data_IF_137775263872
#
_entry.id   IF_137775263872
#
_cell.length_a   1.000
_cell.length_b   1.000
_cell.length_c   1.000
_cell.angle_alpha   90.00
_cell.angle_beta   90.00
_cell.angle_gamma   90.00
#
_symmetry.space_group_name_H-M   'P 1'
#
loop_
_entity.id
_entity.type
_entity.pdbx_description
1 polymer ?
#
# COMPACT_ATOMS: atom_id res chain seq x y z
N UNK A 1 16.57 12.98 -45.71
CA UNK A 1 15.72 13.74 -45.56
C UNK A 1 17.14 14.92 -45.81
N UNK A 2 16.70 16.03 -46.52
CA UNK A 2 17.68 17.06 -47.53
C UNK A 2 17.56 17.76 -45.92
N UNK A 3 18.98 18.86 -46.39
CA UNK A 3 19.88 19.74 -44.99
C UNK A 3 18.63 20.60 -44.59
N UNK A 4 17.47 20.86 -45.85
CA UNK A 4 16.76 21.46 -45.39
C UNK A 4 15.42 21.59 -44.68
N UNK A 5 15.59 20.39 -43.88
CA UNK A 5 14.32 19.65 -43.01
C UNK A 5 15.04 19.81 -41.72
N UNK A 6 16.28 19.81 -41.70
CA UNK A 6 17.09 19.39 -40.79
C UNK A 6 17.41 20.43 -40.42
N UNK A 7 17.11 21.79 -40.37
CA UNK A 7 16.81 23.01 -40.05
C UNK A 7 15.45 23.20 -39.19
N UNK A 8 14.48 22.87 -39.81
CA UNK A 8 13.12 22.95 -38.87
C UNK A 8 12.82 22.26 -37.74
N UNK A 9 13.72 20.71 -37.44
CA UNK A 9 14.01 19.82 -36.49
C UNK A 9 14.09 20.87 -34.77
N UNK A 10 14.76 21.88 -35.22
CA UNK A 10 15.56 22.36 -33.96
C UNK A 10 14.49 23.01 -32.78
N UNK A 11 13.01 23.89 -33.48
CA UNK A 11 12.11 24.56 -33.00
C UNK A 11 10.91 23.28 -32.66
N UNK A 12 11.21 21.90 -33.01
CA UNK A 12 9.69 21.09 -32.45
C UNK A 12 10.22 20.88 -31.30
N UNK A 13 8.76 20.90 -30.47
CA UNK A 13 8.20 19.99 -28.93
C UNK A 13 8.49 18.59 -29.46
N UNK A 14 8.60 18.01 -28.08
CA UNK A 14 8.49 16.96 -27.88
C UNK A 14 7.11 15.86 -28.42
N UNK A 15 5.87 16.85 -28.52
CA UNK A 15 4.67 16.40 -29.22
C UNK A 15 4.94 16.68 -30.55
N UNK A 16 5.66 17.41 -31.32
CA UNK A 16 5.86 17.49 -32.77
C UNK A 16 6.93 16.71 -33.30
N UNK A 17 7.99 15.88 -32.70
CA UNK A 17 8.12 14.86 -32.94
C UNK A 17 7.94 13.58 -32.92
N UNK A 18 6.62 13.71 -31.93
CA UNK A 18 6.18 12.18 -31.88
C UNK A 18 5.44 12.17 -32.97
N UNK A 19 4.17 13.30 -33.34
CA UNK A 19 3.07 13.23 -34.22
C UNK A 19 3.43 13.36 -35.60
N UNK A 20 4.99 14.52 -35.96
CA UNK A 20 5.64 14.66 -37.60
C UNK A 20 6.69 13.80 -37.51
N UNK A 21 7.54 12.99 -37.15
CA UNK A 21 8.43 12.33 -37.24
C UNK A 21 7.99 10.89 -36.90
N UNK A 22 8.11 10.34 -35.58
CA UNK A 22 7.45 9.12 -35.24
C UNK A 22 6.73 8.37 -35.80
N UNK A 23 5.18 8.95 -35.84
CA UNK A 23 4.16 8.86 -36.01
C UNK A 23 4.04 8.35 -37.74
N UNK A 24 4.75 9.52 -38.41
CA UNK A 24 5.01 9.89 -40.11
C UNK A 24 6.06 8.25 -40.45
N UNK A 25 7.16 7.71 -39.50
CA UNK A 25 7.42 6.92 -39.65
C UNK A 25 6.99 5.75 -39.87
N UNK A 26 6.32 5.73 -38.76
CA UNK A 26 5.73 4.26 -38.56
C UNK A 26 4.65 3.79 -39.49
N UNK A 27 3.95 4.74 -40.00
CA UNK A 27 3.13 4.43 -41.18
C UNK A 27 3.87 4.37 -42.47
N UNK A 28 4.91 4.79 -42.42
CA UNK A 28 5.92 4.54 -43.86
C UNK A 28 6.10 3.08 -44.02
N UNK A 29 6.42 2.58 -42.13
CA UNK A 29 6.62 0.96 -42.09
C UNK A 29 5.60 0.17 -42.59
N UNK A 30 4.60 0.60 -42.89
CA UNK A 30 2.92 -0.40 -43.42
C UNK A 30 2.45 -0.32 -42.52
N UNK A 31 2.60 0.07 -40.78
CA UNK A 31 1.50 0.25 -39.49
C UNK A 31 0.08 1.43 -39.69
N UNK A 32 -0.56 0.24 -39.35
CA UNK A 32 -2.11 0.77 -39.75
C UNK A 32 -2.06 1.91 -38.12
N UNK A 33 -3.14 2.68 -38.38
CA UNK A 33 -3.49 3.56 -36.91
C UNK A 33 -4.18 2.59 -35.89
N UNK A 34 -5.13 1.83 -36.17
CA UNK A 34 -4.98 0.90 -34.99
C UNK A 34 -4.01 0.26 -34.64
N UNK A 35 -2.93 -0.06 -35.00
CA UNK A 35 -2.22 -0.85 -34.17
C UNK A 35 -1.00 0.62 -33.68
N UNK A 36 -1.21 1.66 -33.81
CA UNK A 36 -0.46 2.40 -32.80
C UNK A 36 -1.50 3.70 -32.34
N UNK A 37 -0.38 3.70 -30.87
CA UNK A 37 -1.43 4.19 -29.56
C UNK A 37 -0.53 5.22 -29.14
N UNK A 38 -0.56 6.01 -29.22
CA UNK A 38 0.05 7.75 -28.52
C UNK A 38 -0.83 8.09 -27.23
N UNK A 39 0.60 8.35 -26.48
CA UNK A 39 0.14 9.05 -24.98
C UNK A 39 -0.78 7.72 -23.84
N UNK A 40 0.15 6.40 -23.93
CA UNK A 40 -0.97 5.16 -24.12
C UNK A 40 -0.25 4.96 -22.42
N UNK A 41 -1.35 4.93 -21.29
CA UNK A 41 -1.52 4.67 -20.38
C UNK A 41 -1.23 3.84 -19.91
N UNK A 42 0.04 3.66 -18.75
CA UNK A 42 0.22 2.27 -18.80
C UNK A 42 -0.75 1.76 -17.54
N UNK A 43 -1.20 0.34 -17.60
CA UNK A 43 -1.71 -0.32 -16.92
C UNK A 43 -1.00 -1.43 -16.23
N UNK A 44 -0.47 -1.67 -15.02
CA UNK A 44 -0.17 -2.63 -14.32
C UNK A 44 -1.31 -3.78 -13.62
N UNK A 45 -0.61 -4.95 -13.61
CA UNK A 45 -1.41 -6.49 -13.38
C UNK A 45 -1.10 -6.18 -11.72
N UNK A 46 -1.40 -5.43 -10.66
CA UNK A 46 -1.64 -5.78 -9.44
C UNK A 46 -2.35 -7.35 -8.95
N UNK A 47 -1.78 -7.84 -8.86
CA UNK A 47 -2.10 -9.40 -8.93
C UNK A 47 -3.10 -10.04 -9.78
N UNK A 48 -4.85 -10.24 -9.00
CA UNK A 48 -5.46 -10.21 -10.02
C UNK A 48 -6.32 -9.50 -10.71
N UNK A 49 -5.93 -7.88 -10.11
CA UNK A 49 -6.98 -6.66 -10.95
C UNK A 49 -5.55 -6.19 -11.86
N UNK A 50 -6.11 -5.97 -12.75
CA UNK A 50 -5.30 -4.75 -13.29
C UNK A 50 -5.42 -3.01 -13.04
N UNK A 51 -4.63 -2.41 -12.74
CA UNK A 51 -4.79 -0.71 -12.33
C UNK A 51 -3.85 -0.17 -12.91
N UNK A 52 -4.81 0.74 -13.32
CA UNK A 52 -3.78 2.32 -14.00
C UNK A 52 -2.76 3.04 -13.66
N UNK A 53 -1.33 3.29 -13.67
CA UNK A 53 -0.94 3.79 -13.06
C UNK A 53 -0.73 4.87 -13.34
N UNK A 54 0.01 6.03 -12.66
CA UNK A 54 0.81 7.26 -13.12
C UNK A 54 1.33 7.70 -13.72
N UNK A 55 0.84 6.70 -15.40
CA UNK A 55 2.62 6.77 -15.81
C UNK A 55 1.97 6.76 -17.22
N UNK A 56 2.68 7.16 -18.51
CA UNK A 56 2.38 7.02 -19.63
C UNK A 56 3.27 6.89 -20.42
N UNK A 57 3.66 5.86 -21.82
CA UNK A 57 4.67 6.10 -22.79
C UNK A 57 4.26 7.05 -23.83
N UNK A 58 4.89 7.43 -24.91
CA UNK A 58 4.62 8.41 -25.89
C UNK A 58 4.04 7.94 -26.73
N UNK A 59 4.81 6.33 -27.30
CA UNK A 59 4.18 5.40 -27.90
C UNK A 59 4.20 3.88 -28.06
N UNK A 60 3.11 3.56 -28.02
CA UNK A 60 2.98 1.86 -27.97
C UNK A 60 3.05 1.18 -29.56
N UNK A 61 3.10 0.77 -29.92
CA UNK A 61 2.94 -0.34 -31.13
C UNK A 61 2.56 -1.81 -31.16
N UNK A 62 1.18 -2.19 -31.39
CA UNK A 62 0.92 -3.62 -31.23
C UNK A 62 0.54 -4.51 -32.53
N UNK A 63 1.07 -5.65 -32.28
CA UNK A 63 0.84 -6.47 -33.65
C UNK A 63 -0.64 -7.57 -33.50
N UNK A 64 -1.67 -7.08 -33.62
CA UNK A 64 -2.75 -7.49 -32.90
C UNK A 64 -3.00 -7.40 -31.78
N UNK A 65 -2.81 -8.53 -30.69
CA UNK A 65 -2.95 -8.56 -29.39
C UNK A 65 -1.68 -8.14 -28.57
N UNK A 66 -0.58 -8.74 -29.59
CA UNK A 66 1.20 -8.35 -28.86
C UNK A 66 1.47 -7.22 -29.26
N UNK A 67 2.47 -6.78 -28.05
CA UNK A 67 2.93 -5.70 -27.75
C UNK A 67 4.35 -6.27 -28.74
N UNK A 68 4.57 -4.85 -29.72
CA UNK A 68 5.65 -4.92 -30.69
C UNK A 68 6.71 -3.75 -30.18
N UNK A 69 6.73 -2.91 -30.09
CA UNK A 69 7.99 -1.55 -29.72
C UNK A 69 7.21 -0.81 -28.68
N UNK A 70 7.98 0.12 -27.90
CA UNK A 70 7.91 1.15 -27.53
C UNK A 70 8.76 2.44 -27.95
N UNK A 71 8.21 3.53 -28.47
CA UNK A 71 8.98 4.36 -28.42
C UNK A 71 8.66 5.53 -27.44
N UNK A 72 9.80 5.64 -26.96
CA UNK A 72 9.53 7.52 -26.30
C UNK A 72 10.59 7.98 -26.45
N UNK A 73 9.95 9.30 -26.44
CA UNK A 73 10.25 10.42 -27.86
C UNK A 73 11.00 11.42 -26.46
N UNK A 74 11.85 12.02 -26.58
CA UNK A 74 12.42 13.45 -26.10
C UNK A 74 12.46 15.04 -26.57
N UNK A 75 12.35 16.00 -26.42
CA UNK A 75 12.94 17.27 -27.01
C UNK A 75 13.82 17.32 -28.17
N UNK A 76 14.02 17.84 -28.95
CA UNK A 76 15.31 17.86 -30.23
C UNK A 76 16.59 18.45 -29.22
N UNK A 77 16.66 19.27 -27.99
CA UNK A 77 17.51 20.05 -27.73
C UNK A 77 17.53 18.72 -26.19
N UNK A 78 17.22 17.80 -26.06
CA UNK A 78 17.27 16.78 -24.69
C UNK A 78 18.64 16.36 -25.56
N UNK A 79 19.50 15.79 -24.53
CA UNK A 79 20.87 14.83 -24.74
C UNK A 79 20.69 13.17 -24.08
N UNK A 80 19.98 12.16 -25.11
CA UNK A 80 20.04 10.86 -24.61
C UNK A 80 20.60 10.17 -23.95
N UNK A 81 20.22 9.93 -22.46
CA UNK A 81 21.19 9.50 -21.43
C UNK A 81 20.54 8.36 -20.46
N UNK A 82 20.94 7.80 -20.17
CA UNK A 82 20.66 6.44 -19.54
C UNK A 82 19.33 6.30 -18.35
N UNK A 83 19.22 7.73 -17.86
CA UNK A 83 17.62 7.51 -17.29
C UNK A 83 16.93 7.61 -17.96
N UNK A 84 16.53 8.17 -19.50
CA UNK A 84 15.70 7.68 -20.57
C UNK A 84 15.31 6.30 -20.86
N UNK A 85 16.70 5.58 -21.07
CA UNK A 85 16.47 4.52 -21.50
C UNK A 85 16.22 3.54 -20.22
N UNK A 86 16.15 3.64 -18.82
CA UNK A 86 15.55 2.81 -17.89
C UNK A 86 14.05 3.56 -18.02
N UNK A 87 13.51 4.63 -18.11
CA UNK A 87 12.24 4.73 -18.08
C UNK A 87 11.58 3.93 -19.48
N UNK A 88 12.47 3.99 -20.77
CA UNK A 88 11.60 3.74 -21.66
C UNK A 88 11.46 2.00 -21.97
N UNK A 89 12.72 1.73 -21.28
CA UNK A 89 12.54 -0.03 -21.47
C UNK A 89 11.57 -0.16 -20.01
N UNK A 90 11.40 0.35 -18.83
CA UNK A 90 10.09 0.23 -18.19
C UNK A 90 9.18 -0.18 -18.54
N UNK A 91 8.37 1.10 -19.37
CA UNK A 91 7.35 0.96 -19.79
C UNK A 91 6.97 -0.05 -20.31
N UNK A 92 7.91 -0.53 -21.54
CA UNK A 92 8.05 -1.71 -22.21
C UNK A 92 7.60 -3.24 -21.70
N UNK A 93 8.44 -3.19 -20.29
CA UNK A 93 8.42 -4.39 -19.58
C UNK A 93 7.50 -4.29 -18.28
N UNK A 94 6.40 -3.36 -18.34
CA UNK A 94 5.52 -3.29 -17.36
C UNK A 94 4.08 -3.38 -17.81
N UNK A 95 3.79 -3.59 -19.06
CA UNK A 95 2.42 -3.55 -19.85
C UNK A 95 1.82 -4.95 -19.64
N UNK A 96 0.57 -4.54 -18.97
CA UNK A 96 -0.30 -5.78 -17.92
C UNK A 96 -0.56 -7.06 -19.27
N UNK A 97 -1.65 -6.55 -20.64
CA UNK A 97 -1.90 -7.23 -21.74
C UNK A 97 -0.80 -7.26 -22.92
N UNK A 98 -0.78 -8.20 -23.56
CA UNK A 98 -0.04 -8.18 -24.65
C UNK A 98 1.58 -8.23 -24.55
N UNK A 99 2.05 -8.86 -23.62
CA UNK A 99 3.31 -9.24 -23.34
C UNK A 99 4.07 -7.85 -23.30
N UNK A 100 5.54 -8.62 -23.03
CA UNK A 100 6.60 -7.51 -23.04
C UNK A 100 6.80 -6.80 -24.34
N UNK A 101 6.86 -5.71 -24.63
CA UNK A 101 7.35 -4.92 -25.69
C UNK A 101 8.81 -5.29 -26.45
N UNK A 102 9.33 -6.09 -26.85
CA UNK A 102 10.89 -6.98 -27.48
C UNK A 102 11.67 -5.78 -27.97
N UNK A 103 10.85 -4.17 -28.19
CA UNK A 103 11.88 -3.52 -28.65
C UNK A 103 11.55 -2.45 -28.16
N UNK A 104 12.56 -1.22 -27.43
CA UNK A 104 12.10 -0.13 -26.86
C UNK A 104 13.10 1.04 -27.78
N UNK A 105 12.79 1.76 -28.36
CA UNK A 105 13.02 2.69 -29.37
C UNK A 105 13.57 4.22 -28.35
N UNK A 106 14.39 5.06 -28.37
CA UNK A 106 14.66 5.99 -27.73
C UNK A 106 15.16 7.38 -28.95
N UNK A 107 14.73 8.21 -28.63
CA UNK A 107 15.08 9.50 -29.72
C UNK A 107 14.19 10.76 -29.41
N UNK A 108 15.17 11.31 -29.88
CA UNK A 108 15.37 13.49 -29.94
C UNK A 108 14.59 13.75 -31.20
N UNK A 109 14.04 12.92 -32.72
CA UNK A 109 14.46 13.47 -33.88
C UNK A 109 15.78 13.52 -34.31
N UNK A 110 16.64 14.04 -33.83
CA UNK A 110 17.88 13.58 -34.58
C UNK A 110 18.77 12.41 -33.91
N UNK A 111 18.79 11.90 -33.01
CA UNK A 111 19.30 10.27 -32.38
C UNK A 111 18.20 9.78 -32.57
N UNK A 112 19.10 8.58 -32.35
CA UNK A 112 17.99 7.28 -32.42
C UNK A 112 18.86 6.07 -31.67
N UNK A 113 18.03 5.26 -30.60
CA UNK A 113 18.54 4.44 -30.08
C UNK A 113 17.67 3.05 -29.84
N UNK A 114 18.00 1.65 -30.36
CA UNK A 114 17.53 0.98 -30.06
C UNK A 114 17.69 -0.39 -28.92
N UNK A 115 16.85 -0.74 -28.40
CA UNK A 115 17.37 -1.44 -27.05
C UNK A 115 16.31 -2.62 -26.61
N UNK A 116 16.48 -3.61 -27.34
CA UNK A 116 16.00 -4.58 -26.61
C UNK A 116 15.36 -4.69 -25.10
N UNK A 117 14.52 -5.05 -25.15
CA UNK A 117 13.74 -4.51 -23.83
C UNK A 117 13.85 -5.39 -23.01
N UNK A 118 13.60 -6.67 -23.02
CA UNK A 118 14.26 -7.74 -21.81
C UNK A 118 15.71 -7.99 -21.23
N UNK A 119 16.36 -7.71 -22.14
CA UNK A 119 18.34 -7.23 -21.49
C UNK A 119 18.56 -6.11 -21.55
N UNK A 120 18.10 -5.35 -22.05
CA UNK A 120 18.69 -3.95 -21.94
C UNK A 120 20.07 -3.38 -23.23
N UNK A 121 20.11 -4.66 -23.63
CA UNK A 121 21.50 -4.30 -24.81
C UNK A 121 20.76 -3.45 -25.93
N UNK A 122 21.88 -2.43 -26.14
CA UNK A 122 21.38 -1.79 -27.23
C UNK A 122 22.15 -2.54 -28.30
N UNK A 123 20.93 -1.84 -29.45
CA UNK A 123 20.99 -2.80 -30.51
C UNK A 123 21.44 -1.82 -31.76
N UNK A 124 22.52 -1.76 -32.71
CA UNK A 124 22.59 -0.90 -33.71
C UNK A 124 21.29 -0.95 -34.63
N UNK A 125 20.92 -2.65 -34.71
CA UNK A 125 20.09 -3.03 -35.67
C UNK A 125 19.20 -4.04 -35.51
N UNK A 126 17.98 -4.82 -35.97
CA UNK A 126 17.08 -6.14 -35.32
C UNK A 126 17.14 -6.75 -36.37
N UNK A 127 18.30 -7.93 -36.71
CA UNK A 127 18.15 -8.77 -37.39
C UNK A 127 17.02 -10.01 -37.39
N UNK A 128 17.01 -10.76 -38.98
CA UNK A 128 15.97 -11.21 -39.20
C UNK A 128 15.93 -12.99 -38.07
N UNK A 129 17.40 -12.94 -37.68
CA UNK A 129 17.94 -13.91 -36.80
C UNK A 129 17.76 -13.56 -35.14
N UNK A 130 17.33 -12.58 -35.06
CA UNK A 130 16.71 -12.29 -33.39
C UNK A 130 16.02 -13.13 -32.87
N UNK A 131 16.18 -13.55 -31.74
CA UNK A 131 15.16 -14.47 -31.02
C UNK A 131 13.62 -14.37 -30.82
N UNK A 132 13.56 -12.85 -30.53
CA UNK A 132 11.94 -12.63 -30.46
C UNK A 132 11.29 -12.22 -32.15
N UNK A 133 12.14 -12.31 -33.00
CA UNK A 133 12.09 -11.97 -34.65
C UNK A 133 11.51 -13.62 -35.07
N UNK A 134 11.97 -14.05 -34.93
CA UNK A 134 12.20 -15.62 -35.09
C UNK A 134 10.88 -16.40 -34.54
N UNK A 135 10.64 -16.07 -32.94
CA UNK A 135 9.32 -16.33 -32.35
C UNK A 135 8.43 -15.32 -32.49
N UNK A 136 7.94 -14.84 -33.45
CA UNK A 136 6.50 -14.30 -34.00
C UNK A 136 6.54 -12.64 -33.23
N UNK A 137 7.42 -12.20 -32.67
CA UNK A 137 7.83 -10.77 -31.83
C UNK A 137 7.16 -10.81 -30.69
N UNK A 138 7.50 -12.09 -30.08
CA UNK A 138 7.60 -12.28 -28.51
C UNK A 138 8.60 -12.16 -27.42
N UNK A 139 8.74 -11.81 -26.58
CA UNK A 139 9.28 -12.03 -25.02
C UNK A 139 8.79 -13.05 -24.42
N UNK A 140 9.87 -14.41 -24.42
CA UNK A 140 9.38 -15.66 -23.83
C UNK A 140 10.50 -16.36 -22.52
N UNK A 141 11.31 -15.50 -22.26
CA UNK A 141 12.75 -16.37 -21.71
C UNK A 141 12.56 -15.17 -20.28
N UNK A 142 12.91 -14.60 -20.29
CA UNK A 142 13.33 -13.53 -19.21
C UNK A 142 12.34 -12.57 -18.27
N UNK A 143 10.53 -12.82 -19.28
CA UNK A 143 9.96 -11.72 -18.76
C UNK A 143 9.89 -11.32 -17.31
N UNK A 144 9.86 -12.55 -16.61
CA UNK A 144 9.69 -11.89 -15.04
C UNK A 144 10.30 -11.54 -14.45
N UNK A 145 11.63 -11.55 -14.32
CA UNK A 145 12.75 -10.55 -14.02
C UNK A 145 12.31 -9.91 -14.46
N UNK A 146 12.56 -9.64 -15.78
CA UNK A 146 12.37 -7.83 -16.57
C UNK A 146 11.46 -7.38 -15.95
N UNK A 147 10.32 -7.90 -15.60
CA UNK A 147 8.79 -6.88 -15.13
C UNK A 147 8.93 -6.47 -13.73
N UNK A 148 9.42 -7.60 -13.00
CA UNK A 148 9.95 -6.97 -11.62
C UNK A 148 10.89 -6.11 -11.45
N UNK A 149 12.02 -5.84 -12.26
CA UNK A 149 12.87 -4.40 -11.96
C UNK A 149 12.11 -3.22 -12.96
N UNK A 150 10.97 -3.42 -13.74
CA UNK A 150 10.19 -2.24 -14.70
C UNK A 150 9.17 -1.96 -13.27
N UNK A 151 8.46 -2.93 -12.78
CA UNK A 151 7.75 -2.51 -11.75
C UNK A 151 8.11 -2.05 -10.81
N UNK A 152 9.40 -2.51 -10.28
CA UNK A 152 10.10 -1.20 -9.07
C UNK A 152 10.58 0.01 -9.83
N UNK A 153 11.32 0.07 -10.42
CA UNK A 153 11.65 1.01 -10.97
C UNK A 153 10.22 2.73 -11.05
N UNK A 154 8.93 2.27 -11.82
CA UNK A 154 7.88 2.41 -12.01
C UNK A 154 7.59 2.99 -10.39
N UNK A 155 7.58 1.89 -9.17
CA UNK A 155 6.81 2.29 -8.03
C UNK A 155 7.94 2.98 -7.32
N UNK A 156 9.26 2.85 -7.77
CA UNK A 156 10.27 4.55 -7.57
C UNK A 156 10.05 5.81 -8.04
N UNK A 157 9.48 6.00 -9.11
CA UNK A 157 9.63 7.27 -10.13
C UNK A 157 8.29 8.47 -9.15
N UNK A 158 7.22 7.38 -8.75
CA UNK A 158 6.63 8.23 -8.35
C UNK A 158 5.62 7.93 -6.80
N UNK A 159 5.37 8.85 -6.29
CA UNK A 159 4.66 8.87 -5.26
C UNK A 159 2.80 8.09 -5.08
N UNK A 160 2.36 8.86 -6.42
CA UNK A 160 1.40 7.88 -6.13
C UNK A 160 0.98 6.41 -6.60
N UNK A 161 2.19 5.89 -7.31
CA UNK A 161 2.54 4.59 -7.82
C UNK A 161 2.70 3.97 -6.67
N UNK A 162 3.36 4.21 -5.60
CA UNK A 162 3.63 3.59 -4.22
C UNK A 162 2.25 3.74 -3.85
N UNK A 163 1.49 4.73 -4.00
CA UNK A 163 0.04 5.03 -3.21
C UNK A 163 -0.71 3.94 -3.47
N UNK A 164 -0.97 3.98 -4.83
CA UNK A 164 -1.61 2.74 -5.54
C UNK A 164 -1.43 0.98 -5.00
N UNK A 165 -0.03 0.59 -4.85
CA UNK A 165 0.57 -0.18 -4.41
C UNK A 165 -0.05 -0.68 -2.90
N UNK A 166 0.15 0.43 -1.75
CA UNK A 166 -0.37 0.60 -0.73
C UNK A 166 -2.01 0.02 -0.72
N UNK A 167 -2.91 0.84 -1.61
CA UNK A 167 -3.79 0.70 -1.55
C UNK A 167 -4.89 -0.49 -2.10
N UNK A 168 -4.01 -1.25 -2.50
CA UNK A 168 -4.42 -2.38 -3.33
C UNK A 168 -3.96 -3.67 -1.92
N UNK A 169 -2.95 -3.57 -1.51
CA UNK A 169 -2.42 -4.54 -0.65
C UNK A 169 -3.37 -4.01 0.68
N UNK A 170 -3.83 -2.95 1.75
CA UNK A 170 -4.56 -2.59 2.13
C UNK A 170 -6.13 -3.18 2.04
N UNK A 171 -5.89 -2.49 0.88
CA UNK A 171 -7.56 -3.50 0.37
C UNK A 171 -8.21 -4.81 0.18
N UNK A 172 -6.83 -5.54 -0.08
CA UNK A 172 -6.49 -7.15 -0.01
C UNK A 172 -6.06 -7.87 1.41
N UNK A 173 -5.58 -7.38 2.68
CA UNK A 173 -5.20 -7.66 3.72
C UNK A 173 -6.42 -7.31 4.48
N UNK A 174 -7.58 -6.45 4.64
CA UNK A 174 -8.57 -5.74 5.22
C UNK A 174 -9.72 -6.69 4.99
N UNK A 175 -9.97 -7.37 4.11
CA UNK A 175 -10.95 -8.03 3.79
C UNK A 175 -10.98 -8.87 4.61
N UNK A 176 -10.60 -9.75 5.22
CA UNK A 176 -11.20 -11.00 6.63
C UNK A 176 -11.77 -9.51 7.31
N UNK A 177 -11.35 -8.06 8.10
CA UNK A 177 -11.51 -7.44 8.97
C UNK A 177 -12.74 -6.80 8.40
N UNK A 178 -13.06 -6.32 7.12
CA UNK A 178 -14.11 -5.43 6.67
C UNK A 178 -15.16 -5.78 5.76
N UNK A 179 -16.43 -5.06 5.84
CA UNK A 179 -17.06 -5.25 4.76
C UNK A 179 -18.07 -3.53 5.01
N UNK A 180 -19.02 -3.73 3.64
CA UNK A 180 -19.54 -2.54 3.90
C UNK A 180 -21.26 -2.86 4.43
N UNK A 181 -21.79 -4.29 4.42
CA UNK A 181 -22.87 -4.97 4.69
C UNK A 181 -22.53 -4.88 6.25
N UNK A 182 -23.56 -4.11 6.95
CA UNK A 182 -24.25 -3.92 8.26
C UNK A 182 -24.45 -5.65 9.14
N UNK A 183 -24.57 -6.45 8.68
CA UNK A 183 -24.95 -7.90 8.89
C UNK A 183 -23.90 -8.68 8.23
N UNK A 184 -22.80 -7.93 7.58
CA UNK A 184 -21.56 -9.25 7.39
C UNK A 184 -21.34 -9.66 8.43
N UNK A 185 -21.42 -9.63 9.72
CA UNK A 185 -20.40 -9.91 11.13
C UNK A 185 -19.29 -9.09 10.94
N UNK A 186 -18.59 -9.05 10.20
CA UNK A 186 -17.09 -7.88 10.20
C UNK A 186 -16.87 -6.92 11.27
N UNK A 187 -15.87 -6.89 11.58
CA UNK A 187 -15.43 -6.24 12.54
C UNK A 187 -15.54 -4.70 12.63
N UNK A 188 -15.22 -4.07 11.32
CA UNK A 188 -15.16 -3.07 10.74
C UNK A 188 -16.19 -2.41 9.88
N UNK A 189 -17.06 -1.85 9.75
CA UNK A 189 -18.23 -1.36 8.69
C UNK A 189 -18.02 -0.02 8.77
N UNK A 190 -17.09 0.89 8.04
CA UNK A 190 -17.12 2.20 7.71
C UNK A 190 -18.19 3.18 7.61
N UNK A 191 -19.74 2.58 7.94
CA UNK A 191 -21.08 3.43 8.04
C UNK A 191 -21.17 3.44 9.28
N UNK A 192 -20.74 2.37 10.19
CA UNK A 192 -21.07 2.30 11.65
C UNK A 192 -19.77 2.80 12.33
N UNK A 193 -19.06 3.26 11.55
CA UNK A 193 -17.37 4.10 12.29
C UNK A 193 -17.91 4.68 13.02
N UNK A 194 -17.05 5.05 14.15
CA UNK A 194 -16.99 6.76 14.90
C UNK A 194 -15.66 7.35 15.18
N UNK A 195 -15.83 8.50 14.72
CA UNK A 195 -14.29 8.99 14.46
C UNK A 195 -13.73 8.96 15.86
N UNK A 196 -12.71 8.47 16.23
CA UNK A 196 -11.61 8.52 17.14
C UNK A 196 -10.58 9.95 17.22
N UNK A 197 -11.21 10.84 17.19
CA UNK A 197 -10.14 12.07 16.80
C UNK A 197 -9.31 12.02 17.62
N UNK A 198 -9.35 12.48 18.85
CA UNK A 198 -7.82 12.19 19.69
C UNK A 198 -6.97 11.61 19.77
N UNK A 199 -7.12 9.98 19.70
CA UNK A 199 -6.58 9.05 19.25
C UNK A 199 -5.56 8.98 17.90
N UNK A 200 -6.28 9.65 17.15
CA UNK A 200 -5.89 9.59 15.77
C UNK A 200 -4.88 10.77 15.70
N UNK A 201 -5.52 12.03 16.22
CA UNK A 201 -4.22 13.03 15.90
C UNK A 201 -2.74 12.79 16.68
N UNK A 202 -3.22 11.94 18.09
CA UNK A 202 -1.94 11.56 18.89
C UNK A 202 -1.16 10.88 18.40
N UNK A 203 -1.88 9.89 17.48
CA UNK A 203 -1.28 8.67 16.58
C UNK A 203 -0.20 9.36 15.64
N UNK A 204 -0.70 10.74 14.61
CA UNK A 204 -0.59 11.15 13.65
C UNK A 204 1.02 11.93 13.96
N UNK A 205 0.47 12.96 15.54
CA UNK A 205 1.46 13.71 15.60
C UNK A 205 3.23 12.88 16.12
N UNK A 206 2.79 11.38 16.63
CA UNK A 206 3.92 10.61 17.02
C UNK A 206 4.23 10.15 15.61
N UNK A 207 3.73 10.18 14.87
CA UNK A 207 4.64 9.52 13.63
C UNK A 207 5.19 9.97 12.50
N UNK A 208 4.70 11.58 12.19
CA UNK A 208 4.94 12.43 11.36
C UNK A 208 5.74 13.54 12.21
N UNK A 209 5.48 13.70 13.25
CA UNK A 209 6.07 15.30 13.16
C UNK A 209 8.02 15.16 13.58
N UNK A 210 8.38 16.19 14.07
CA UNK A 210 9.78 16.27 14.22
C UNK A 210 10.59 15.38 14.93
N UNK A 211 10.24 14.92 15.65
CA UNK A 211 11.16 13.98 16.52
C UNK A 211 10.00 12.88 16.75
N UNK A 212 9.56 12.47 14.98
CA UNK A 212 8.77 11.40 15.09
C UNK A 212 9.41 9.20 15.54
N UNK A 213 8.28 8.85 15.94
CA UNK A 213 8.46 7.52 16.67
C UNK A 213 8.34 6.88 15.04
N UNK A 214 9.69 5.94 15.61
CA UNK A 214 9.73 4.38 14.51
C UNK A 214 8.94 3.60 14.70
N UNK A 215 8.02 3.64 16.02
CA UNK A 215 7.05 2.93 16.49
C UNK A 215 6.26 3.07 17.70
N UNK A 216 5.12 3.34 17.51
CA UNK A 216 3.94 3.65 18.01
C UNK A 216 3.28 1.98 18.12
N UNK A 217 2.36 1.92 19.59
CA UNK A 217 1.98 0.91 20.17
C UNK A 217 0.39 1.55 20.54
N UNK A 218 -0.27 0.77 19.72
CA UNK A 218 -2.02 1.01 20.14
C UNK A 218 -2.49 -0.23 20.79
N UNK A 219 -3.03 0.72 22.11
CA UNK A 219 -2.86 -0.38 23.03
C UNK A 219 -4.72 0.11 24.00
N UNK A 220 -5.40 -0.85 24.40
CA UNK A 220 -6.53 -0.75 25.41
C UNK A 220 -7.24 -2.01 25.50
N UNK A 221 -8.34 -2.03 26.27
CA UNK A 221 -8.43 -3.43 26.40
C UNK A 221 -9.34 -4.27 25.61
N UNK A 222 -9.52 -5.23 25.25
CA UNK A 222 -10.50 -6.15 24.57
C UNK A 222 -12.03 -5.41 24.18
N UNK A 223 -12.07 -5.75 23.16
CA UNK A 223 -13.66 -4.97 22.57
C UNK A 223 -13.77 -3.49 22.19
N UNK A 224 -12.82 -2.86 22.67
CA UNK A 224 -12.89 -1.27 22.15
C UNK A 224 -12.72 -0.84 21.39
N UNK A 225 -12.41 -1.41 20.07
CA UNK A 225 -12.66 -0.78 18.66
C UNK A 225 -11.04 -0.63 18.25
N UNK A 226 -10.14 -0.69 18.48
CA UNK A 226 -8.98 -0.90 17.99
C UNK A 226 -8.65 -1.54 16.72
N UNK A 227 -9.39 -2.63 16.84
CA UNK A 227 -8.89 -2.81 14.61
C UNK A 227 -10.20 -1.97 13.84
N UNK A 228 -10.86 -1.67 14.53
CA UNK A 228 -11.62 -0.53 13.63
C UNK A 228 -11.31 1.09 13.61
N UNK A 229 -9.99 1.53 14.70
CA UNK A 229 -9.60 2.46 14.61
C UNK A 229 -8.35 2.46 13.48
N UNK A 230 -7.42 1.05 13.97
CA UNK A 230 -6.98 1.26 12.90
C UNK A 230 -6.80 0.93 11.15
N UNK A 231 -7.86 0.47 11.14
CA UNK A 231 -8.65 0.12 9.78
C UNK A 231 -8.90 1.15 9.21
N UNK A 232 -10.08 2.37 10.32
CA UNK A 232 -10.02 3.10 9.65
C UNK A 232 -8.69 4.60 9.45
N UNK A 233 -7.73 4.43 10.50
CA UNK A 233 -6.78 5.10 10.27
C UNK A 233 -5.70 5.40 8.87
N UNK A 234 -5.52 3.72 8.40
CA UNK A 234 -5.33 3.60 7.18
C UNK A 234 -5.80 4.00 6.06
N UNK A 235 -7.06 4.13 6.05
CA UNK A 235 -7.76 4.26 5.06
C UNK A 235 -8.10 6.04 4.59
N UNK A 236 -7.32 6.69 6.37
CA UNK A 236 -7.40 8.12 6.14
C UNK A 236 -6.24 8.57 5.83
N UNK A 237 -5.20 7.88 6.31
CA UNK A 237 -4.03 8.01 5.92
C UNK A 237 -3.10 7.79 4.11
N UNK A 238 -3.99 6.48 3.84
CA UNK A 238 -4.05 6.58 1.96
C UNK A 238 -4.68 7.47 1.09
N UNK A 239 -5.58 8.01 2.01
CA UNK A 239 -6.64 9.43 1.30
C UNK A 239 -5.82 10.27 1.09
N UNK A 240 -4.68 10.66 2.35
CA UNK A 240 -4.17 12.09 2.46
C UNK A 240 -2.78 11.83 2.10
N UNK A 241 -2.28 10.66 0.98
CA UNK A 241 -1.66 10.56 0.36
C UNK A 241 0.17 9.89 1.46
N UNK A 242 0.05 9.21 2.73
CA UNK A 242 0.76 8.54 2.94
C UNK A 242 0.95 6.82 2.80
N UNK A 243 1.65 6.36 2.19
CA UNK A 243 2.33 5.35 2.11
C UNK A 243 1.74 4.11 3.36
N UNK A 244 0.86 3.31 3.43
CA UNK A 244 0.60 2.57 4.42
C UNK A 244 0.43 1.17 4.13
N UNK A 245 0.94 0.47 4.73
CA UNK A 245 0.96 -1.35 4.40
C UNK A 245 0.00 -1.53 5.85
N UNK A 246 -1.11 -2.52 5.79
CA UNK A 246 -1.49 -2.94 6.85
C UNK A 246 -1.75 -4.61 7.00
N UNK A 247 -1.46 -5.34 8.22
CA UNK A 247 -1.86 -6.87 8.51
C UNK A 247 -2.04 -6.98 9.44
N UNK A 248 -3.39 -7.50 9.55
CA UNK A 248 -3.85 -8.72 10.59
C UNK A 248 -2.50 -9.53 11.27
N UNK A 249 -2.24 -9.22 12.37
CA UNK A 249 -1.36 -10.54 12.96
C UNK A 249 -2.20 -11.30 13.17
N UNK A 250 -2.96 -12.05 13.32
CA UNK A 250 -3.89 -13.59 13.05
C UNK A 250 -3.65 -13.81 11.36
N UNK A 251 -2.70 -13.58 10.27
CA UNK A 251 -2.68 -13.58 8.83
C UNK A 251 -1.17 -13.39 9.20
N UNK A 252 -0.25 -13.60 10.10
CA UNK A 252 0.95 -13.29 10.00
C UNK A 252 1.67 -14.52 10.23
N UNK A 253 1.42 -15.91 9.97
CA UNK A 253 1.34 -17.06 9.98
C UNK A 253 2.87 -17.41 9.93
N UNK A 254 3.88 -16.90 8.91
CA UNK A 254 5.36 -17.02 8.64
C UNK A 254 5.86 -15.46 9.23
N UNK A 255 5.24 -15.04 10.03
CA UNK A 255 5.85 -13.74 10.52
C UNK A 255 5.56 -12.34 9.68
N UNK A 256 5.90 -10.95 9.96
CA UNK A 256 5.78 -10.15 9.04
C UNK A 256 6.88 -10.08 8.40
N UNK A 257 8.12 -9.95 8.11
CA UNK A 257 8.66 -10.03 7.24
C UNK A 257 8.68 -10.69 5.49
N UNK A 258 8.08 -12.28 5.77
CA UNK A 258 7.59 -13.04 5.16
C UNK A 258 6.48 -12.80 4.21
N UNK A 259 5.68 -12.11 5.37
CA UNK A 259 4.17 -11.06 4.61
C UNK A 259 4.50 -10.08 3.84
N UNK A 260 5.38 -9.43 4.00
CA UNK A 260 5.99 -8.07 3.18
C UNK A 260 6.96 -8.71 1.99
N UNK A 261 7.39 -9.53 1.97
CA UNK A 261 8.23 -10.62 1.01
C UNK A 261 6.87 -10.89 -0.01
N UNK A 262 5.93 -11.80 0.81
CA UNK A 262 4.76 -12.35 -0.36
C UNK A 262 4.13 -11.32 -1.03
N UNK A 263 3.79 -9.94 -0.10
CA UNK A 263 3.19 -8.91 -0.71
C UNK A 263 3.88 -8.48 -2.14
N UNK A 264 4.93 -8.32 -1.98
CA UNK A 264 5.78 -7.63 -3.01
C UNK A 264 6.33 -8.95 -3.60
N UNK A 265 6.53 -9.94 -3.64
CA UNK A 265 6.26 -11.11 -4.71
C UNK A 265 4.70 -11.45 -5.63
N UNK A 266 4.19 -10.76 -4.71
CA UNK A 266 3.07 -10.77 -5.95
C UNK A 266 2.54 -10.15 -6.11
N UNK A 267 3.29 -8.91 -6.04
CA UNK A 267 3.45 -7.51 -6.97
C UNK A 267 4.30 -7.65 -7.86
N UNK A 268 5.84 -7.92 -8.13
CA UNK A 268 6.79 -7.89 -8.84
C UNK A 268 7.37 -9.43 -9.21
N UNK A 269 6.73 -10.28 -9.16
CA UNK A 269 7.17 -11.50 -9.55
C UNK A 269 8.06 -12.35 -9.34
N UNK A 270 9.03 -11.30 -8.35
CA UNK A 270 10.41 -12.47 -7.95
C UNK A 270 10.40 -12.76 -6.57
N UNK A 271 10.81 -14.12 -6.41
CA UNK A 271 11.18 -14.58 -4.88
C UNK A 271 12.46 -13.76 -4.53
N UNK A 272 11.79 -12.86 -3.43
CA UNK A 272 12.59 -12.17 -2.74
C UNK A 272 12.88 -12.65 -1.01
N UNK A 273 14.40 -12.52 -1.21
CA UNK A 273 14.95 -12.52 -0.16
C UNK A 273 14.78 -11.71 0.96
N UNK A 274 14.22 -12.36 2.31
CA UNK A 274 14.01 -10.84 3.48
C UNK A 274 15.07 -10.08 3.95
N UNK A 275 16.69 -9.92 3.09
CA UNK A 275 17.97 -9.29 3.34
C UNK A 275 17.34 -7.86 2.45
N UNK A 276 16.88 -8.39 0.91
CA UNK A 276 16.45 -7.59 -0.29
C UNK A 276 16.11 -6.99 -0.15
N UNK A 277 14.39 -7.04 0.62
CA UNK A 277 13.65 -6.20 1.01
C UNK A 277 13.36 -5.30 1.76
N UNK A 278 14.36 -5.12 2.83
CA UNK A 278 14.87 -3.62 3.49
C UNK A 278 15.58 -2.91 2.65
N UNK A 279 16.61 -3.23 2.03
CA UNK A 279 17.09 -2.16 0.72
C UNK A 279 16.46 -2.09 -0.34
N UNK A 280 15.69 -2.74 -0.79
CA UNK A 280 14.80 -2.41 -1.58
C UNK A 280 13.67 -1.20 -1.27
N UNK A 281 13.12 -1.49 -0.10
CA UNK A 281 11.85 -0.62 0.02
C UNK A 281 12.78 0.68 0.74
N UNK A 282 14.15 0.48 1.34
CA UNK A 282 14.80 1.72 1.41
C UNK A 282 15.09 2.50 -0.08
N UNK A 283 15.34 2.23 -0.30
CA UNK A 283 16.05 2.67 -1.93
C UNK A 283 14.88 3.12 -2.27
N UNK A 284 13.58 2.47 -2.23
CA UNK A 284 12.53 3.03 -2.69
C UNK A 284 11.97 4.40 -2.43
N UNK A 285 11.60 4.57 -1.01
CA UNK A 285 11.46 5.32 -0.10
C UNK A 285 13.29 6.63 -0.14
N UNK A 286 13.35 6.45 -0.41
CA UNK A 286 15.11 7.01 -0.53
C UNK A 286 14.57 8.30 -1.69
N UNK A 287 14.86 7.31 -3.26
CA UNK A 287 14.50 8.25 -4.26
C UNK A 287 12.68 8.82 -4.12
N UNK A 288 12.31 8.96 -2.81
CA UNK A 288 10.67 9.76 -3.50
C UNK A 288 10.81 10.25 -2.02
N UNK A 289 11.80 10.23 -0.82
CA UNK A 289 11.75 11.28 -0.09
C UNK A 289 10.43 10.82 0.83
N UNK A 290 9.56 9.65 1.01
CA UNK A 290 8.96 9.51 1.47
C UNK A 290 9.04 8.39 2.93
N UNK A 291 7.91 8.44 3.76
CA UNK A 291 8.13 7.39 4.66
C UNK A 291 7.04 6.28 4.20
N UNK A 292 7.02 5.36 4.86
CA UNK A 292 6.30 3.77 4.65
C UNK A 292 5.82 3.88 5.65
N UNK A 293 4.00 3.95 6.43
CA UNK A 293 3.53 3.39 7.54
C UNK A 293 3.54 2.05 7.79
N UNK A 294 3.99 0.98 8.46
CA UNK A 294 3.09 -0.36 8.61
C UNK A 294 2.32 -0.44 9.61
N UNK A 295 1.22 -1.08 9.24
CA UNK A 295 0.16 -1.10 10.47
C UNK A 295 0.05 -2.47 10.78
N UNK A 296 0.48 -3.01 12.02
CA UNK A 296 0.01 -4.46 12.67
C UNK A 296 -1.12 -4.85 13.53
N UNK A 297 -2.15 -5.40 13.40
CA UNK A 297 -3.68 -5.24 13.89
C UNK A 297 -3.29 -6.37 14.68
N UNK A 298 -3.81 -6.21 16.34
CA UNK A 298 -3.96 -7.40 17.16
C UNK A 298 -2.58 -8.52 17.68
N UNK A 299 -1.80 -7.94 17.76
CA UNK A 299 -0.34 -8.73 18.30
C UNK A 299 -0.76 -9.76 19.29
N UNK A 300 -1.17 -9.25 19.90
CA UNK A 300 -1.70 -10.65 21.18
C UNK A 300 -2.18 -11.97 20.44
N UNK A 301 -2.98 -11.52 19.32
CA UNK A 301 -3.59 -13.02 18.68
C UNK A 301 -2.86 -13.80 17.84
N UNK A 302 -1.26 -13.29 18.04
CA UNK A 302 -0.35 -14.19 17.40
C UNK A 302 -0.34 -15.30 18.46
N UNK A 303 -0.05 -16.65 18.04
CA UNK A 303 -0.10 -17.98 18.43
C UNK A 303 1.56 -17.82 19.06
N UNK A 304 1.90 -18.54 17.80
CA UNK A 304 3.64 -18.75 17.67
C UNK A 304 4.52 -18.09 17.74
N UNK A 305 4.39 -17.35 16.74
CA UNK A 305 5.39 -16.23 16.29
C UNK A 305 5.34 -14.64 17.39
N UNK A 306 4.76 -14.66 18.05
CA UNK A 306 4.44 -13.00 18.60
C UNK A 306 5.87 -12.58 19.19
N UNK A 307 6.96 -13.59 19.12
CA UNK A 307 8.20 -13.59 19.64
C UNK A 307 8.84 -13.03 18.70
N UNK A 308 8.71 -13.36 17.48
CA UNK A 308 9.68 -13.40 16.23
C UNK A 308 9.29 -11.67 15.78
N UNK A 309 7.87 -11.54 15.76
CA UNK A 309 7.30 -10.08 15.50
C UNK A 309 8.48 -9.34 16.34
N UNK A 310 8.90 -9.07 17.70
CA UNK A 310 9.56 -8.33 17.89
C UNK A 310 11.14 -8.35 17.40
N UNK A 311 11.58 -9.39 16.91
CA UNK A 311 12.99 -9.49 16.42
C UNK A 311 12.70 -8.65 14.91
N UNK A 312 12.17 -9.06 14.53
CA UNK A 312 11.30 -8.25 12.97
C UNK A 312 11.50 -7.04 12.84
N UNK A 313 10.38 -6.54 13.98
CA UNK A 313 10.42 -5.18 13.83
C UNK A 313 12.33 -4.58 14.56
N UNK A 314 12.81 -5.17 15.29
CA UNK A 314 14.18 -4.58 15.48
C UNK A 314 14.82 -4.71 14.02
N UNK A 315 14.68 -5.65 13.34
CA UNK A 315 15.82 -5.88 11.87
C UNK A 315 15.03 -4.45 11.04
N UNK A 316 13.51 -4.56 10.49
CA UNK A 316 13.13 -3.72 9.79
C UNK A 316 13.00 -2.25 10.51
N UNK A 317 13.95 -1.54 11.52
CA UNK A 317 13.78 -0.38 12.24
C UNK A 317 14.82 0.43 11.67
N UNK A 318 14.19 1.02 10.45
CA UNK A 318 14.73 1.82 9.37
C UNK A 318 14.49 3.13 9.90
N UNK A 319 14.87 4.40 9.23
CA UNK A 319 14.59 5.55 9.44
C UNK A 319 13.48 6.47 8.39
N UNK A 320 12.88 5.62 7.76
CA UNK A 320 11.45 5.78 6.67
C UNK A 320 10.68 4.92 6.74
N UNK A 321 10.95 4.04 7.43
CA UNK A 321 9.93 2.90 8.05
C UNK A 321 9.43 2.98 9.46
N UNK A 322 7.75 3.05 9.65
CA UNK A 322 7.01 3.70 10.48
C UNK A 322 6.60 2.32 11.40
N UNK A 323 6.03 2.14 12.33
CA UNK A 323 5.24 0.69 12.70
C UNK A 323 4.29 0.89 13.63
N UNK A 324 2.95 0.76 13.12
CA UNK A 324 2.28 1.03 14.13
C UNK A 324 1.73 -0.40 14.87
N UNK A 325 1.88 -0.38 15.96
CA UNK A 325 1.39 -2.14 16.25
C UNK A 325 -0.05 -2.16 17.33
N UNK A 326 -0.68 -2.20 16.84
CA UNK A 326 -1.64 -2.83 18.00
C UNK A 326 -2.00 -4.07 18.99
N UNK A 327 -2.09 -4.09 20.26
CA UNK A 327 -2.26 -5.22 21.28
C UNK A 327 -3.30 -4.38 22.17
N UNK A 328 -3.83 -6.06 23.03
CA UNK A 328 -4.59 -5.80 24.33
C UNK A 328 -3.91 -5.23 25.42
N UNK A 329 -3.93 -4.83 26.33
CA UNK A 329 -3.76 -4.28 27.85
C UNK A 329 -3.74 -5.39 28.26
N UNK A 330 -3.84 -6.42 28.46
CA UNK A 330 -3.65 -7.61 29.24
C UNK A 330 -2.65 -8.11 28.56
N UNK A 331 -2.41 -8.30 27.39
CA UNK A 331 -1.13 -8.93 26.92
C UNK A 331 0.45 -8.20 26.85
N UNK A 332 0.05 -6.98 27.67
CA UNK A 332 1.67 -6.32 27.44
C UNK A 332 2.77 -6.95 28.10
N UNK A 333 2.17 -7.39 29.26
CA UNK A 333 3.63 -7.62 30.27
C UNK A 333 3.96 -9.03 29.49
N UNK A 334 3.26 -9.58 28.79
CA UNK A 334 3.94 -10.96 28.17
C UNK A 334 4.55 -10.77 26.33
N UNK A 335 4.13 -9.41 26.29
CA UNK A 335 4.84 -9.32 24.59
C UNK A 335 5.83 -8.07 24.41
N UNK A 336 5.99 -7.36 25.75
CA UNK A 336 6.78 -6.28 25.97
C UNK A 336 7.94 -6.95 26.90
N UNK A 337 7.85 -8.01 27.26
CA UNK A 337 8.84 -8.10 28.33
C UNK A 337 9.96 -10.05 27.70
N UNK A 338 10.83 -10.53 27.87
CA UNK A 338 10.98 -11.85 27.35
C UNK A 338 10.55 -12.65 28.58
N UNK A 339 11.15 -14.14 27.92
CA UNK A 339 10.92 -14.90 29.52
C UNK A 339 11.92 -15.00 30.82
N UNK A 340 12.77 -13.89 30.38
CA UNK A 340 14.04 -13.68 31.36
C UNK A 340 13.75 -12.30 32.25
N UNK A 341 12.60 -11.96 31.53
CA UNK A 341 11.85 -10.40 31.77
C UNK A 341 12.94 -9.20 32.14
N UNK A 342 13.72 -9.06 30.77
CA UNK A 342 14.22 -8.25 29.93
C UNK A 342 13.06 -7.63 29.09
N UNK A 343 13.22 -6.12 28.81
CA UNK A 343 12.88 -5.57 27.62
C UNK A 343 12.43 -5.59 26.33
N UNK A 344 11.58 -6.50 26.12
CA UNK A 344 11.26 -5.92 24.15
C UNK A 344 11.88 -5.00 23.89
N UNK A 345 12.45 -5.02 22.26
CA UNK A 345 12.81 -4.10 21.47
C UNK A 345 11.36 -3.17 21.29
N UNK A 346 10.11 -3.70 20.95
CA UNK A 346 8.88 -2.78 21.36
C UNK A 346 9.17 -2.20 22.38
N UNK A 347 9.04 -2.68 23.35
CA UNK A 347 8.92 -2.35 24.64
C UNK A 347 9.79 -0.78 24.66
N UNK A 348 11.38 -1.06 24.42
CA UNK A 348 11.80 0.21 24.46
C UNK A 348 12.00 1.52 23.30
N UNK A 349 11.61 0.58 22.34
CA UNK A 349 11.39 1.33 21.52
C UNK A 349 9.90 2.26 21.57
N UNK A 350 9.35 1.86 22.40
CA UNK A 350 7.93 2.19 23.15
C UNK A 350 8.58 3.39 24.18
N UNK A 351 9.47 3.63 25.27
CA UNK A 351 9.67 4.42 26.27
C UNK A 351 8.81 4.29 27.03
N UNK A 352 8.47 3.30 27.24
CA UNK A 352 7.22 2.18 28.73
C UNK A 352 8.20 1.99 29.70
N UNK A 353 8.50 2.78 30.59
CA UNK A 353 8.76 2.05 32.02
C UNK A 353 7.93 0.71 32.41
N UNK A 354 8.78 -0.05 33.19
CA UNK A 354 8.14 -1.26 33.42
C UNK A 354 6.94 -1.63 34.69
N UNK A 355 6.93 -0.36 35.57
CA UNK A 355 6.05 0.39 35.90
C UNK A 355 4.28 1.18 35.21
N UNK A 356 5.16 1.52 34.01
CA UNK A 356 4.03 2.27 33.21
C UNK A 356 3.27 0.98 32.32
N UNK A 357 4.11 -0.22 32.43
CA UNK A 357 3.38 -1.68 31.34
C UNK A 357 2.55 -1.95 32.30
N UNK A 358 3.09 -2.38 33.94
CA UNK A 358 2.15 -2.56 34.84
C UNK A 358 1.02 -1.96 35.03
N UNK A 359 1.30 -0.82 34.71
CA UNK A 359 -0.17 -0.03 35.82
C UNK A 359 -1.25 0.08 34.08
N UNK A 360 -0.96 0.07 32.99
CA UNK A 360 -1.72 -0.19 31.57
C UNK A 360 -2.42 -0.95 31.62
N UNK A 361 -1.81 -2.30 32.50
CA UNK A 361 -3.63 -3.66 32.47
C UNK A 361 -4.34 -3.57 33.37
N UNK A 362 -4.38 -2.25 34.37
CA UNK A 362 -5.21 -2.21 34.85
C UNK A 362 -6.02 -1.09 35.02
N UNK A 363 -5.10 0.15 34.45
CA UNK A 363 -6.07 1.49 34.06
C UNK A 363 -5.33 2.32 33.06
N UNK A 364 -6.17 3.31 32.02
CA UNK A 364 -5.32 4.11 31.59
C UNK A 364 -4.19 4.60 31.82
N UNK A 365 -3.14 4.93 31.28
CA UNK A 365 -2.17 5.88 32.03
C UNK A 365 -2.61 7.46 31.33
N UNK A 366 -2.57 8.58 32.77
CA UNK A 366 -3.28 9.72 32.41
C UNK A 366 -2.15 10.78 31.78
N UNK A 367 -1.07 10.59 32.27
CA UNK A 367 0.00 11.30 31.23
C UNK A 367 1.29 10.28 31.05
N UNK A 368 1.23 10.32 28.94
CA UNK A 368 1.86 9.12 28.77
C UNK A 368 3.17 9.66 28.37
N UNK A 369 3.66 11.19 28.49
CA UNK A 369 4.98 11.83 28.24
C UNK A 369 5.44 11.92 27.30
N UNK A 370 6.90 11.05 27.26
CA UNK A 370 7.37 10.69 25.93
C UNK A 370 6.90 9.52 25.11
N UNK A 371 6.42 8.37 25.84
CA UNK A 371 5.42 7.07 25.72
C UNK A 371 4.89 7.21 24.05
N UNK A 372 5.74 6.28 23.42
CA UNK A 372 5.50 6.47 22.13
C UNK A 372 3.72 5.26 22.18
N UNK A 373 2.81 5.76 22.33
CA UNK A 373 1.67 5.27 22.81
C UNK A 373 0.74 5.78 22.43
N UNK A 374 -0.37 5.25 22.17
CA UNK A 374 -2.03 5.67 22.09
C UNK A 374 -3.14 4.78 22.65
N UNK A 375 -4.07 5.23 23.25
CA UNK A 375 -4.78 5.00 23.97
C UNK A 375 -6.59 4.35 23.83
N UNK A 376 -6.65 3.61 23.36
CA UNK A 376 -8.15 3.28 22.93
C UNK A 376 -8.99 2.85 23.82
N UNK A 377 -9.81 3.75 24.51
CA UNK A 377 -11.02 3.16 25.43
C UNK A 377 -12.34 3.24 25.21
N UNK A 378 -13.55 3.44 26.08
CA UNK A 378 -14.88 3.35 25.80
C UNK A 378 -14.84 5.02 24.97
N UNK A 379 -16.16 5.27 24.44
CA UNK A 379 -16.33 6.15 24.09
C UNK A 379 -16.66 7.40 24.90
N UNK A 380 -15.54 8.52 24.64
CA UNK A 380 -16.12 10.05 25.37
C UNK A 380 -17.68 10.09 25.17
N UNK A 381 -18.51 11.32 25.63
CA UNK A 381 -19.83 11.56 26.07
C UNK A 381 -19.93 11.97 24.05
N UNK A 382 -18.98 12.25 23.16
CA UNK A 382 -19.17 12.92 22.01
C UNK A 382 -19.44 12.02 21.21
N UNK A 383 -18.14 11.13 21.38
CA UNK A 383 -18.31 10.13 19.92
C UNK A 383 -19.40 8.93 20.71
N UNK A 384 -19.80 8.85 21.83
CA UNK A 384 -21.41 7.99 22.23
C UNK A 384 -22.22 8.47 21.44
N UNK A 385 -22.45 10.09 21.55
CA UNK A 385 -23.95 10.38 20.97
C UNK A 385 -23.69 10.37 19.31
N UNK A 386 -22.61 10.43 18.89
CA UNK A 386 -22.37 10.13 17.31
C UNK A 386 -22.44 8.86 16.79
N UNK A 387 -22.30 7.69 17.96
CA UNK A 387 -22.03 6.21 17.58
C UNK A 387 -23.65 5.83 17.50
N UNK A 388 -24.44 6.49 18.82
CA UNK A 388 -25.75 6.21 18.86
C UNK A 388 -26.77 6.55 17.35
N UNK A 389 -26.32 7.99 17.56
CA UNK A 389 -27.26 8.43 15.86
C UNK A 389 -26.79 7.13 14.53
N UNK A 390 -25.52 7.08 14.48
CA UNK A 390 -25.51 6.10 13.38
C UNK A 390 -25.95 4.51 13.32
N UNK A 391 -25.99 3.92 14.94
CA UNK A 391 -26.51 2.52 14.89
C UNK A 391 -27.93 2.82 15.45
N UNK A 392 -28.79 4.18 15.53
CA UNK A 392 -30.41 4.12 15.12
C UNK A 392 -30.54 4.47 14.30
N UNK A 393 -29.86 4.90 13.66
CA UNK A 393 -30.62 5.19 11.53
C UNK A 393 -30.03 3.46 11.27
N UNK A 394 -29.12 3.19 11.64
CA UNK A 394 -28.70 2.03 10.81
C UNK A 394 -29.63 0.53 11.02
N UNK A 395 -29.74 0.44 12.01
CA UNK A 395 -30.67 -0.91 12.74
C UNK A 395 -31.86 0.01 13.04
N UNK A 396 -32.91 0.94 12.84
CA UNK A 396 -33.86 1.21 13.12
C UNK A 396 -34.48 1.35 14.85
N UNK A 397 -32.99 1.46 15.42
CA UNK A 397 -32.87 0.98 16.87
C UNK A 397 -33.20 2.36 17.96
N UNK A 398 -34.07 2.32 19.03
CA UNK A 398 -34.41 3.34 19.98
C UNK A 398 -33.45 3.22 21.04
N UNK A 399 -32.47 3.81 21.31
CA UNK A 399 -31.72 3.79 23.04
C UNK A 399 -32.67 4.83 23.68
N UNK A 400 -33.28 4.57 24.88
CA UNK A 400 -34.18 5.11 25.53
C UNK A 400 -33.75 5.60 27.36
N UNK A 401 -32.34 5.52 26.88
CA UNK A 401 -31.18 6.00 27.92
C UNK A 401 -29.45 5.81 27.40
N UNK A 402 -28.90 6.41 28.50
CA UNK A 402 -27.36 6.61 28.20
C UNK A 402 -27.00 5.55 29.62
N UNK A 403 -26.74 4.10 29.47
CA UNK A 403 -25.86 3.64 30.03
C UNK A 403 -24.51 3.53 30.16
N UNK A 404 -23.93 3.67 30.96
CA UNK A 404 -22.34 3.11 30.76
C UNK A 404 -22.34 2.16 30.37
N UNK A 405 -22.72 1.09 30.08
CA UNK A 405 -22.29 -0.22 29.33
C UNK A 405 -22.14 0.26 28.08
N UNK A 406 -23.47 0.88 27.27
CA UNK A 406 -23.54 1.58 25.98
C UNK A 406 -21.86 2.64 25.78
N UNK A 407 -21.05 2.58 26.54
CA UNK A 407 -19.80 3.40 26.06
C UNK A 407 -18.94 2.71 25.66
N UNK A 408 -18.88 1.11 25.99
CA UNK A 408 -18.34 0.52 25.10
C UNK A 408 -18.60 0.26 23.65
N UNK A 409 -18.13 0.30 22.97
CA UNK A 409 -18.09 0.12 21.58
C UNK A 409 -19.07 -1.57 21.24
N UNK A 410 -18.51 -2.55 21.57
CA UNK A 410 -18.97 -3.78 21.65
C UNK A 410 -20.43 -4.12 22.09
N UNK A 411 -20.18 -3.23 23.13
CA UNK A 411 -21.85 -3.68 23.81
C UNK A 411 -23.04 -2.82 23.03
N UNK A 412 -22.58 -1.82 22.34
CA UNK A 412 -23.51 -0.72 21.76
C UNK A 412 -23.78 -1.36 20.64
N UNK A 413 -22.83 -1.97 19.87
CA UNK A 413 -23.11 -3.10 18.80
C UNK A 413 -24.21 -3.73 19.06
N UNK A 414 -23.57 -4.71 19.80
CA UNK A 414 -24.45 -5.87 20.01
C UNK A 414 -26.36 -5.20 20.54
N UNK A 415 -26.36 -4.39 21.35
CA UNK A 415 -27.73 -3.91 21.92
C UNK A 415 -27.93 -3.60 20.30
N UNK A 416 -27.51 -2.81 19.15
CA UNK A 416 -28.02 -2.51 18.28
C UNK A 416 -28.69 -3.56 17.47
N UNK A 417 -27.90 -4.73 17.02
CA UNK A 417 -28.17 -5.64 16.45
C UNK A 417 -29.31 -6.37 17.22
N UNK A 418 -29.67 -6.64 18.19
CA UNK A 418 -30.00 -7.67 19.10
C UNK A 418 -31.60 -6.88 19.20
N UNK A 419 -31.66 -5.62 19.18
CA UNK A 419 -33.16 -4.57 19.08
C UNK A 419 -33.35 -3.70 17.89
N UNK A 420 -32.93 -4.82 17.07
CA UNK A 420 -32.92 -3.79 15.64
C UNK A 420 -34.57 -4.06 15.49
N UNK A 421 -35.29 -2.50 14.70
CA UNK A 421 -36.46 -2.45 15.05
C UNK A 421 -37.13 -2.04 15.75
N UNK A 422 -36.34 -1.84 17.13
CA UNK A 422 -37.08 -2.21 18.71
C UNK A 422 -36.29 -1.07 19.61
N UNK A 423 -36.75 -0.88 20.57
CA UNK A 423 -36.41 -0.23 21.45
C UNK A 423 -35.39 -0.63 22.86
N UNK A 424 -34.24 -0.37 22.93
CA UNK A 424 -33.32 -0.86 23.66
C UNK A 424 -33.77 -0.66 25.54
N UNK A 425 -34.27 -1.70 26.48
CA UNK A 425 -34.57 -1.55 27.48
C UNK A 425 -33.43 -0.74 28.31
N UNK A 426 -34.20 -0.07 28.99
CA UNK A 426 -32.81 0.92 30.09
C UNK A 426 -32.29 -0.04 30.84
N UNK A 427 -32.47 -1.12 31.49
CA UNK A 427 -32.14 -2.30 32.41
C UNK A 427 -31.07 -3.30 31.75
N UNK A 428 -30.64 -3.41 30.32
CA UNK A 428 -30.17 -4.05 29.83
C UNK A 428 -28.69 -4.30 30.51
N UNK A 429 -28.60 -5.53 31.23
CA UNK A 429 -27.41 -6.32 31.46
C UNK A 429 -26.50 -6.65 30.38
N UNK A 430 -24.95 -6.97 30.70
CA UNK A 430 -24.16 -7.78 30.34
C UNK A 430 -24.35 -8.75 30.07
N UNK A 431 -25.28 -9.84 30.72
CA UNK A 431 -25.49 -10.92 30.42
C UNK A 431 -26.62 -11.52 29.23
N UNK A 432 -27.66 -10.91 29.53
CA UNK A 432 -28.55 -10.79 28.69
C UNK A 432 -28.18 -10.09 27.25
N UNK A 433 -27.26 -9.20 26.74
CA UNK A 433 -26.75 -8.87 25.32
C UNK A 433 -26.28 -10.14 24.96
N UNK A 434 -25.08 -10.72 25.75
CA UNK A 434 -24.04 -11.78 25.80
C UNK A 434 -24.92 -13.37 25.47
N UNK A 435 -25.92 -13.24 26.28
CA UNK A 435 -26.41 -14.76 26.27
C UNK A 435 -27.25 -14.70 24.54
N UNK A 436 -28.19 -13.90 23.80
CA UNK A 436 -28.83 -13.53 22.74
C UNK A 436 -27.85 -13.87 21.61
N UNK A 437 -26.31 -13.46 21.97
CA UNK A 437 -25.40 -13.20 20.61
C UNK A 437 -24.25 -14.53 20.05
N UNK A 438 -24.74 -15.52 21.22
CA UNK A 438 -23.99 -16.82 21.11
C UNK A 438 -25.32 -17.61 20.61
#
# INVERSE_FOLDING_TARGET
MSDLQRGSILNYSEDEIRAKVVYHWLKNCGLRDSDIFIEHSIQLKLGHGIKTVNSRTDVLVKNGENNLLIVEVKAPSHQLHEKDKHQAISYARSLAEGGIAPFTILTNGKGCMIFDSVTGQHLQEVGTDHPYVVNGLRANGDAIIARAEALEYLISLSNENLLIFCKAQCAYRMKILKAEDIHSGKKYIPSLYTARKKPYSELTEQLFDSDSAKLVLVVGPPQHGKTCFLCNTVERYLSQGFPTLFYPAVSLKMGLTAAICEDFEWFFGEGMIPRRLVDRLRNILDRMSASLVIVVDGWNEMIDNAVAMNDECARLCESKLKFVISTTTTSLKRLLKDESGNESYVASATMLSSFQIQRLSTEPLINTGKAQIVQIGKFDHGELWEARQKYQQSFDVVFDEMSDLLKSPFYLRLAAEQFEHKSVPKLTTRAELIKESL
#
